data_IF_036925557679
#
_entry.id   IF_036925557679
#
_cell.length_a   1.000
_cell.length_b   1.000
_cell.length_c   1.000
_cell.angle_alpha   90.00
_cell.angle_beta   90.00
_cell.angle_gamma   90.00
#
_symmetry.space_group_name_H-M   'P 1'
#
loop_
_entity.id
_entity.type
_entity.pdbx_description
1 polymer ?
#
# COMPACT_ATOMS: atom_id res chain seq x y z
N UNK A 1 -15.47 7.42 13.46
CA UNK A 1 -13.80 7.48 12.89
C UNK A 1 -13.00 6.29 12.22
N UNK A 2 -12.67 6.52 10.78
CA UNK A 2 -12.06 5.67 10.58
C UNK A 2 -10.51 5.67 10.93
N UNK A 3 -10.04 4.93 11.09
CA UNK A 3 -9.21 4.64 11.87
C UNK A 3 -7.85 4.47 10.98
N UNK A 4 -7.36 4.86 9.88
CA UNK A 4 -6.45 4.25 8.79
C UNK A 4 -4.93 4.27 9.31
N UNK A 5 -4.17 3.16 9.17
CA UNK A 5 -3.28 2.31 10.25
C UNK A 5 -1.81 2.00 8.90
N UNK A 6 -2.48 2.44 7.51
CA UNK A 6 -1.18 2.52 6.26
C UNK A 6 -2.05 3.27 5.59
N UNK A 7 -0.94 4.05 4.55
CA UNK A 7 -2.18 4.55 3.59
C UNK A 7 -0.50 4.53 2.26
N UNK A 8 -1.24 3.84 1.81
CA UNK A 8 -0.15 4.31 -0.10
C UNK A 8 -0.37 5.44 -0.89
N UNK A 9 0.56 6.24 -1.11
CA UNK A 9 0.31 7.73 -1.85
C UNK A 9 1.46 7.37 -2.65
N UNK A 10 0.72 7.04 -4.86
CA UNK A 10 1.68 7.17 -5.16
C UNK A 10 2.97 6.08 -5.29
N UNK A 11 2.76 5.24 -4.82
CA UNK A 11 4.00 4.31 -4.31
C UNK A 11 4.44 3.40 -5.57
N UNK A 12 5.70 3.41 -5.99
CA UNK A 12 6.49 2.68 -6.64
C UNK A 12 7.72 1.93 -5.97
N UNK A 13 7.80 0.98 -6.47
CA UNK A 13 8.66 -0.11 -5.57
C UNK A 13 9.43 -1.05 -7.17
N UNK A 14 11.10 -0.79 -6.58
CA UNK A 14 11.35 -2.10 -7.57
C UNK A 14 12.93 -2.68 -6.54
N UNK A 15 12.75 -3.69 -7.85
CA UNK A 15 13.95 -4.62 -6.55
C UNK A 15 14.64 -5.45 -8.02
N UNK A 16 16.09 -5.34 -8.08
CA UNK A 16 16.96 -6.18 -9.05
C UNK A 16 17.21 -5.27 -10.24
N UNK A 17 16.82 -3.97 -10.29
CA UNK A 17 16.55 -2.93 -11.47
C UNK A 17 15.49 -3.33 -12.22
N UNK A 18 14.56 -4.03 -11.33
CA UNK A 18 13.48 -4.37 -12.38
C UNK A 18 11.85 -3.74 -11.59
N UNK A 19 11.25 -2.93 -12.02
CA UNK A 19 10.31 -2.25 -11.44
C UNK A 19 9.08 -3.83 -11.02
N UNK A 20 8.75 -3.48 -9.95
CA UNK A 20 7.58 -4.52 -8.63
C UNK A 20 6.29 -4.44 -8.34
N UNK A 21 6.46 -2.89 -8.26
CA UNK A 21 4.72 -1.97 -7.66
C UNK A 21 4.98 -0.65 -8.84
N UNK A 22 4.18 -0.23 -9.40
CA UNK A 22 3.50 0.94 -9.96
C UNK A 22 2.36 1.61 -9.43
N UNK A 23 2.57 2.86 -8.60
CA UNK A 23 1.44 3.73 -8.71
C UNK A 23 0.19 3.48 -7.35
N UNK A 24 1.20 2.54 -6.46
CA UNK A 24 -0.30 2.05 -5.41
C UNK A 24 -0.47 3.23 -4.75
N UNK A 25 -1.65 3.14 -4.86
CA UNK A 25 -2.59 4.23 -3.85
C UNK A 25 -3.65 2.84 -2.90
N UNK A 26 -3.81 3.84 -1.45
CA UNK A 26 -4.82 2.66 -0.49
C UNK A 26 -4.52 3.28 0.55
N UNK A 27 -5.75 2.40 1.49
CA UNK A 27 -5.69 2.91 3.15
C UNK A 27 -5.75 1.09 3.48
N UNK A 28 -5.22 1.29 4.59
CA UNK A 28 -5.44 -0.05 5.15
C UNK A 28 -6.46 0.46 6.82
N UNK A 29 -7.40 -0.34 7.23
CA UNK A 29 -7.99 0.58 8.44
C UNK A 29 -7.39 0.00 9.49
N UNK A 30 -7.18 0.28 10.62
CA UNK A 30 -6.95 -0.51 12.11
C UNK A 30 -8.37 -1.40 12.33
N UNK A 31 -7.58 -2.76 12.72
CA UNK A 31 -8.43 -3.85 13.04
C UNK A 31 -9.10 -4.66 11.75
N UNK A 32 -8.78 -4.13 10.29
CA UNK A 32 -9.31 -4.76 9.25
C UNK A 32 -7.98 -5.77 9.16
N UNK A 33 -8.14 -7.55 8.21
CA UNK A 33 -7.59 -8.17 8.23
C UNK A 33 -7.88 -8.08 6.39
N UNK A 34 -6.50 -7.88 5.58
CA UNK A 34 -6.53 -7.38 4.24
C UNK A 34 -5.82 -8.44 3.50
N UNK A 35 -6.50 -9.53 2.85
CA UNK A 35 -5.86 -10.12 1.67
C UNK A 35 -5.68 -9.40 0.56
N UNK A 36 -4.10 -9.98 -0.22
CA UNK A 36 -3.76 -9.38 -1.52
C UNK A 36 -3.45 -10.86 -2.41
#
# INVERSE_FOLDING_TARGET
MTNTCLTFRDLTLGYGSHPAIHHLDGTIRKGSLTAV
#
